data_IF_831802778312
#
_entry.id   IF_831802778312
#
_cell.length_a   1.000
_cell.length_b   1.000
_cell.length_c   1.000
_cell.angle_alpha   90.00
_cell.angle_beta   90.00
_cell.angle_gamma   90.00
#
_symmetry.space_group_name_H-M   'P 1'
#
loop_
_entity.id
_entity.type
_entity.pdbx_description
1 polymer ?
#
# COMPACT_ATOMS: atom_id res chain seq x y z
N UNK A 1 10.67 -10.33 4.38
CA UNK A 1 10.32 -8.60 4.85
C UNK A 1 9.99 -8.80 5.81
N UNK A 2 9.95 -8.34 7.07
CA UNK A 2 9.26 -8.48 8.65
C UNK A 2 7.78 -7.48 8.49
N UNK A 3 7.04 -7.75 8.44
CA UNK A 3 5.64 -6.84 9.05
C UNK A 3 6.34 -6.13 10.16
N UNK A 4 6.12 -4.61 9.48
CA UNK A 4 6.51 -3.36 10.72
C UNK A 4 4.59 -2.45 10.56
N UNK A 5 4.59 -2.10 11.68
CA UNK A 5 3.53 -0.84 11.89
C UNK A 5 3.45 0.12 10.89
N UNK A 6 2.43 0.48 10.25
CA UNK A 6 2.89 1.67 9.64
C UNK A 6 3.26 2.89 10.16
N UNK A 7 2.87 2.69 11.67
CA UNK A 7 3.24 4.60 12.59
C UNK A 7 4.69 4.25 13.00
N UNK A 8 5.57 3.45 12.35
CA UNK A 8 6.74 3.84 12.74
C UNK A 8 7.95 3.56 11.44
N UNK A 9 7.08 4.10 10.36
CA UNK A 9 7.60 4.90 9.09
C UNK A 9 6.88 5.55 8.42
N UNK A 10 8.02 6.68 8.34
CA UNK A 10 7.42 7.94 7.68
C UNK A 10 6.56 7.45 6.09
N UNK A 11 5.74 8.34 5.60
CA UNK A 11 4.02 8.29 5.81
C UNK A 11 4.09 7.54 4.23
N UNK A 12 4.05 6.14 4.10
CA UNK A 12 3.46 5.44 2.97
C UNK A 12 1.98 5.88 2.55
N UNK A 13 1.12 6.35 3.80
CA UNK A 13 -0.36 6.44 4.24
C UNK A 13 -0.91 7.78 2.91
N UNK A 14 0.47 8.65 2.93
CA UNK A 14 -0.29 10.00 2.73
C UNK A 14 -0.14 10.55 1.30
N UNK A 15 0.83 10.07 0.48
CA UNK A 15 1.21 10.65 -0.77
C UNK A 15 0.91 9.89 -1.82
N UNK A 16 0.45 10.29 -2.85
CA UNK A 16 0.35 9.99 -4.15
C UNK A 16 -0.30 8.21 -4.89
N UNK A 17 -0.62 6.82 -3.87
CA UNK A 17 -1.23 6.16 -4.66
C UNK A 17 -2.94 5.99 -4.03
N UNK A 18 -3.22 6.64 -2.98
CA UNK A 18 -4.68 6.83 -2.67
C UNK A 18 -5.36 7.18 -3.58
N UNK A 19 -4.89 7.96 -4.53
CA UNK A 19 -5.87 8.68 -5.82
C UNK A 19 -5.96 7.24 -7.10
N UNK A 20 -4.64 6.77 -6.78
CA UNK A 20 -4.57 5.58 -8.04
C UNK A 20 -5.31 4.42 -7.30
N UNK A 21 -5.67 4.05 -6.31
CA UNK A 21 -6.41 3.02 -5.59
C UNK A 21 -8.05 3.89 -5.47
N UNK A 22 -8.21 4.82 -5.71
CA UNK A 22 -9.37 5.49 -5.60
C UNK A 22 -9.69 5.25 -7.06
N UNK A 23 -9.42 5.69 -8.70
CA UNK A 23 -9.29 5.52 -9.41
C UNK A 23 -9.73 4.07 -9.85
N UNK A 24 -8.68 3.04 -9.22
CA UNK A 24 -9.43 1.87 -9.92
C UNK A 24 -10.37 1.39 -9.08
N UNK A 25 -10.85 1.44 -8.17
CA UNK A 25 -11.87 1.14 -7.58
C UNK A 25 -13.43 1.88 -7.82
N UNK A 26 -13.19 2.97 -8.70
CA UNK A 26 -14.00 4.02 -8.83
C UNK A 26 -15.09 5.21 -8.03
N UNK A 27 -14.11 5.32 -7.27
CA UNK A 27 -14.54 5.60 -5.40
C UNK A 27 -13.77 6.28 -5.04
N UNK A 28 -13.64 7.64 -4.23
CA UNK A 28 -13.15 8.01 -3.42
C UNK A 28 -13.23 7.27 -1.66
N UNK A 29 -12.16 7.69 -1.26
CA UNK A 29 -12.33 7.31 0.35
C UNK A 29 -12.30 8.38 1.33
N UNK A 30 -13.17 8.52 1.98
CA UNK A 30 -12.64 9.55 3.10
C UNK A 30 -11.02 9.30 3.89
N UNK A 31 -11.51 7.91 4.71
CA UNK A 31 -10.48 7.20 5.22
C UNK A 31 -9.94 6.40 4.71
N UNK A 32 -8.56 6.84 4.73
CA UNK A 32 -7.54 5.66 3.88
C UNK A 32 -5.96 5.51 4.61
N UNK A 33 -5.89 4.45 5.86
CA UNK A 33 -5.03 4.33 6.76
C UNK A 33 -4.68 2.97 6.82
N UNK A 34 -3.17 3.04 6.26
CA UNK A 34 -2.46 2.13 6.79
C UNK A 34 -1.82 1.34 7.66
N UNK A 35 -2.28 0.32 7.90
CA UNK A 35 -2.44 -0.26 9.28
C UNK A 35 -0.57 -1.07 9.45
N UNK A 36 -0.44 -2.09 8.71
CA UNK A 36 1.17 -2.55 8.57
C UNK A 36 1.52 -2.57 7.51
N UNK A 37 2.61 -2.71 7.19
CA UNK A 37 3.37 -3.38 5.94
C UNK A 37 4.68 -4.10 6.14
N UNK A 38 5.10 -4.53 4.17
CA UNK A 38 6.51 -5.72 4.42
C UNK A 38 6.82 -5.15 3.22
N UNK A 39 7.99 -5.37 3.18
CA UNK A 39 8.99 -5.09 2.22
C UNK A 39 9.60 -6.17 1.40
N UNK A 40 10.14 -6.19 0.31
CA UNK A 40 10.65 -6.71 -0.67
C UNK A 40 11.43 -6.24 -1.65
N UNK A 41 12.47 -6.36 -1.30
CA UNK A 41 13.69 -6.00 -2.16
C UNK A 41 14.69 -6.14 -3.59
N UNK A 42 13.89 -5.57 -4.41
CA UNK A 42 14.34 -5.69 -6.17
C UNK A 42 15.01 -5.08 -6.79
N UNK A 43 14.95 -4.64 -8.08
CA UNK A 43 15.76 -3.57 -8.29
C UNK A 43 15.10 -2.67 -8.47
N UNK A 44 14.68 -1.91 -6.83
CA UNK A 44 13.67 -1.00 -6.28
C UNK A 44 12.74 -1.49 -5.22
N UNK A 45 12.23 -1.25 -4.64
CA UNK A 45 11.13 -1.60 -3.51
C UNK A 45 9.85 -2.14 -3.96
N UNK A 46 9.39 -3.44 -3.73
CA UNK A 46 7.61 -3.56 -3.33
C UNK A 46 7.67 -3.29 -1.72
N UNK A 47 7.06 -2.73 -1.63
CA UNK A 47 5.88 -2.64 -0.35
C UNK A 47 4.36 -3.14 -0.61
N UNK A 48 4.15 -3.99 0.44
CA UNK A 48 2.70 -4.78 0.67
C UNK A 48 1.96 -3.60 1.88
N UNK A 49 1.18 -3.33 1.99
CA UNK A 49 0.46 -2.21 2.58
C UNK A 49 -1.30 -2.88 2.91
N UNK A 50 -1.35 -3.14 4.00
CA UNK A 50 -2.48 -3.05 4.34
C UNK A 50 -3.28 -1.61 5.05
N UNK A 51 -4.12 -1.54 4.32
CA UNK A 51 -4.87 -0.36 4.62
C UNK A 51 -6.13 -0.24 4.89
N UNK A 52 -6.83 0.10 6.01
CA UNK A 52 -7.99 0.45 6.48
C UNK A 52 -8.56 1.69 5.32
N UNK A 53 -10.30 1.50 4.84
CA UNK A 53 -10.49 2.05 3.86
C UNK A 53 -12.41 2.07 4.40
N UNK A 54 -12.94 3.47 3.79
CA UNK A 54 -14.51 3.73 3.83
C UNK A 54 -15.29 2.24 3.39
N UNK A 55 -14.64 1.14 3.14
CA UNK A 55 -14.88 -0.21 2.32
C UNK A 55 -14.34 -0.91 2.78
N UNK A 56 -13.57 -1.08 4.41
CA UNK A 56 -13.03 -2.13 4.56
C UNK A 56 -11.83 -2.16 4.68
N UNK A 57 -10.90 -3.45 4.72
CA UNK A 57 -9.53 -3.53 4.36
C UNK A 57 -9.19 -4.20 2.93
N UNK A 58 -8.23 -3.29 2.77
CA UNK A 58 -7.39 -3.84 1.33
C UNK A 58 -6.01 -4.23 1.50
N UNK A 59 -5.59 -5.03 0.83
CA UNK A 59 -4.02 -5.35 0.58
C UNK A 59 -3.36 -4.42 -0.59
N UNK A 60 -2.69 -3.88 -0.82
CA UNK A 60 -1.74 -2.94 -1.75
C UNK A 60 -0.38 -3.64 -2.09
N UNK A 61 -0.16 -3.66 -3.38
CA UNK A 61 1.68 -3.85 -3.83
C UNK A 61 1.45 -2.48 -4.67
N UNK A 62 2.83 -1.82 -3.68
CA UNK A 62 3.15 -0.17 -4.44
C UNK A 62 4.76 -0.74 -4.74
N UNK A 63 5.16 -0.34 -6.04
CA UNK A 63 6.39 -0.38 -6.71
C UNK A 63 7.17 0.87 -6.43
N UNK A 64 8.14 0.98 -5.76
CA UNK A 64 9.07 2.22 -5.78
C UNK A 64 10.09 1.99 -6.02
N UNK A 65 10.42 3.03 -7.32
CA UNK A 65 11.32 2.85 -8.22
C UNK A 65 13.07 3.62 -7.65
N UNK A 66 14.16 2.94 -8.34
CA UNK A 66 15.05 3.43 -7.18
C UNK A 66 15.24 4.71 -7.62
N UNK A 67 16.24 5.06 -6.29
CA UNK A 67 15.86 6.52 -6.22
C UNK A 67 16.30 7.59 -7.17
N UNK A 68 17.25 7.13 -8.73
CA UNK A 68 17.79 7.56 -9.27
C UNK A 68 16.83 7.78 -10.62
N UNK A 69 15.80 6.82 -10.63
CA UNK A 69 14.65 7.31 -11.66
C UNK A 69 13.86 8.14 -11.78
N UNK A 70 13.67 9.03 -10.58
CA UNK A 70 12.73 10.07 -10.40
C UNK A 70 11.27 9.74 -10.61
N UNK A 71 10.67 8.88 -10.41
CA UNK A 71 9.47 8.13 -10.56
C UNK A 71 8.88 7.34 -9.10
N UNK A 72 7.72 8.13 -9.13
CA UNK A 72 7.08 8.12 -7.88
C UNK A 72 6.55 6.51 -7.63
N UNK A 73 5.91 6.27 -6.37
CA UNK A 73 5.25 5.00 -5.68
C UNK A 73 4.55 5.01 -6.79
N UNK A 74 4.27 3.38 -7.37
CA UNK A 74 3.38 2.98 -8.32
C UNK A 74 2.20 1.75 -7.70
N UNK A 75 0.92 1.87 -7.64
CA UNK A 75 -0.02 1.14 -6.79
C UNK A 75 0.16 -0.21 -8.09
N UNK A 76 0.78 -0.81 -8.38
CA UNK A 76 1.29 -2.62 -9.01
C UNK A 76 -0.46 -2.73 -9.29
N UNK A 77 -0.62 -3.65 -8.20
CA UNK A 77 -2.08 -4.38 -7.88
C UNK A 77 -2.48 -4.14 -6.76
N UNK A 78 -3.98 -4.15 -5.97
CA UNK A 78 -4.05 -4.83 -4.84
C UNK A 78 -5.60 -5.74 -4.49
N UNK A 79 -5.76 -5.85 -3.45
CA UNK A 79 -6.86 -7.26 -3.32
C UNK A 79 -7.98 -6.34 -2.05
N UNK A 80 -8.42 -6.33 -2.62
CA UNK A 80 -10.57 -6.22 -1.90
C UNK A 80 -10.97 -6.78 -0.72
N UNK A 81 -11.71 -6.35 -0.19
CA UNK A 81 -12.47 -7.39 0.96
C UNK A 81 -11.63 -8.05 1.72
N UNK A 82 -10.36 -7.65 2.25
CA UNK A 82 -9.73 -8.14 3.38
C UNK A 82 -10.57 -7.64 4.61
N UNK A 83 -9.56 -8.54 5.68
CA UNK A 83 -9.99 -8.54 6.94
C UNK A 83 -8.95 -7.68 7.66
N UNK A 84 -9.36 -7.27 8.91
CA UNK A 84 -8.30 -6.85 10.16
C UNK A 84 -7.50 -7.95 10.71
N UNK A 85 -7.90 -9.53 10.43
CA UNK A 85 -6.93 -10.45 10.64
C UNK A 85 -6.22 -11.09 9.86
N UNK A 86 -6.74 -11.12 8.59
CA UNK A 86 -6.24 -11.61 7.32
C UNK A 86 -4.44 -11.20 7.55
N UNK A 87 -3.80 -12.54 6.95
CA UNK A 87 -2.21 -12.12 7.24
C UNK A 87 -1.93 -11.05 5.76
N UNK A 88 -0.77 -10.30 5.71
CA UNK A 88 -0.34 -9.47 4.68
C UNK A 88 0.81 -10.14 3.98
N UNK A 89 0.49 -11.08 3.19
CA UNK A 89 0.95 -12.03 2.46
C UNK A 89 1.73 -10.94 0.82
N UNK A 90 2.94 -12.00 0.03
CA UNK A 90 2.87 -11.34 -0.77
C UNK A 90 1.84 -12.04 -2.31
N UNK A 91 2.13 -11.15 -3.17
CA UNK A 91 0.45 -11.51 -4.30
C UNK A 91 1.41 -10.25 -5.51
#
# INVERSE_FOLDING_TARGET
>A
GEVKVAGQAQPLTQLDVKPQFESRVNRTCSIFQAIVYRTQLVAGINYFIKVYSDTGYAHLRVFQSLPHENQGPSLVSFETGKTRDDPLDYF
#
